data_IF_880157837903
#
_entry.id   IF_880157837903
#
_cell.length_a   1.000
_cell.length_b   1.000
_cell.length_c   1.000
_cell.angle_alpha   90.00
_cell.angle_beta   90.00
_cell.angle_gamma   90.00
#
_symmetry.space_group_name_H-M   'P 1'
#
loop_
_entity.id
_entity.type
_entity.pdbx_description
1 polymer ?
#
# COMPACT_ATOMS: atom_id res chain seq x y z
N UNK A 1 0.97 -11.01 -23.04
CA UNK A 1 1.21 -10.23 -22.30
C UNK A 1 0.90 -9.20 -20.82
N UNK A 2 -0.51 -9.75 -20.79
CA UNK A 2 -0.89 -9.44 -19.47
C UNK A 2 -0.59 -10.24 -18.23
N UNK A 3 -0.16 -11.86 -18.57
CA UNK A 3 0.34 -12.63 -17.40
C UNK A 3 1.75 -12.44 -17.06
N UNK A 4 2.38 -11.95 -18.23
CA UNK A 4 4.43 -11.37 -17.52
C UNK A 4 4.11 -10.27 -17.22
N UNK A 5 3.52 -9.23 -17.80
CA UNK A 5 2.78 -8.32 -16.47
C UNK A 5 2.54 -8.59 -14.62
N UNK A 6 1.83 -8.90 -15.16
CA UNK A 6 1.41 -9.44 -13.32
C UNK A 6 2.62 -10.13 -12.76
N UNK A 7 3.09 -11.24 -13.32
CA UNK A 7 4.30 -12.07 -12.81
C UNK A 7 5.41 -10.92 -12.36
N UNK A 8 5.66 -10.24 -13.00
CA UNK A 8 6.64 -9.43 -12.90
C UNK A 8 6.00 -8.09 -12.00
N UNK A 9 5.08 -7.28 -11.56
CA UNK A 9 4.39 -6.79 -10.69
C UNK A 9 4.21 -7.92 -9.55
N UNK A 10 4.16 -8.90 -9.32
CA UNK A 10 4.08 -9.97 -8.17
C UNK A 10 5.41 -10.02 -7.47
N UNK A 11 6.36 -10.22 -8.62
CA UNK A 11 7.68 -10.24 -8.00
C UNK A 11 8.41 -8.81 -7.68
N UNK A 12 7.81 -8.40 -8.41
CA UNK A 12 8.73 -6.96 -7.38
C UNK A 12 8.06 -6.27 -6.34
N UNK A 13 6.40 -6.52 -6.05
CA UNK A 13 5.94 -6.20 -4.82
C UNK A 13 7.08 -7.12 -2.96
N UNK A 14 7.11 -8.36 -4.19
CA UNK A 14 7.97 -9.28 -2.68
C UNK A 14 9.04 -8.80 -2.43
N UNK A 15 10.14 -8.76 -3.69
CA UNK A 15 11.29 -8.23 -3.83
C UNK A 15 11.51 -6.59 -3.09
N UNK A 16 10.93 -5.88 -3.38
CA UNK A 16 11.36 -4.25 -2.53
C UNK A 16 11.08 -4.63 -0.49
N UNK A 17 12.60 -4.76 -0.17
CA UNK A 17 12.39 -4.67 1.51
C UNK A 17 12.30 -3.47 1.79
N UNK A 18 12.26 -2.16 1.05
CA UNK A 18 12.24 -0.99 1.90
C UNK A 18 11.16 -0.36 1.03
N UNK A 19 10.48 -1.32 0.41
CA UNK A 19 8.56 -0.60 0.17
C UNK A 19 7.66 -1.30 1.01
N UNK A 20 6.56 -1.67 0.71
CA UNK A 20 5.21 -2.06 1.52
C UNK A 20 5.76 -3.12 2.31
N UNK A 21 6.54 -4.18 2.56
CA UNK A 21 7.32 -5.20 2.56
C UNK A 21 7.30 -5.39 4.60
N UNK A 22 7.94 -4.03 4.96
CA UNK A 22 8.08 -3.98 6.44
C UNK A 22 6.24 -3.54 6.81
N UNK A 23 5.41 -2.90 6.48
CA UNK A 23 4.07 -2.54 6.72
C UNK A 23 3.32 -3.89 6.54
N UNK A 24 3.29 -4.73 5.95
CA UNK A 24 2.90 -5.81 5.62
C UNK A 24 3.03 -7.25 6.96
N UNK A 25 4.50 -7.13 6.86
CA UNK A 25 5.44 -7.71 8.06
C UNK A 25 5.00 -7.39 9.65
N UNK A 26 4.89 -6.19 10.03
CA UNK A 26 4.46 -5.23 10.88
C UNK A 26 2.65 -5.67 11.38
N UNK A 27 1.83 -6.63 10.60
CA UNK A 27 0.51 -6.53 10.66
C UNK A 27 0.58 -7.91 10.95
N UNK A 28 1.55 -8.84 11.01
CA UNK A 28 1.37 -10.69 11.12
C UNK A 28 0.03 -11.22 10.39
N UNK A 29 -0.42 -10.53 9.47
CA UNK A 29 -1.19 -11.48 8.63
C UNK A 29 -0.78 -12.49 7.99
N UNK A 30 -0.82 -13.49 8.00
CA UNK A 30 -0.35 -14.59 6.89
C UNK A 30 -1.15 -14.81 5.75
N UNK A 31 -2.37 -14.23 5.90
CA UNK A 31 -3.19 -13.94 4.56
C UNK A 31 -2.66 -13.18 3.26
N UNK A 32 -1.38 -12.21 3.38
CA UNK A 32 -0.99 -11.33 2.75
C UNK A 32 -0.35 -12.13 2.37
N UNK A 33 0.82 -12.37 2.77
CA UNK A 33 2.33 -13.48 1.96
C UNK A 33 1.32 -14.19 1.38
N UNK A 34 0.37 -14.98 1.76
CA UNK A 34 -0.38 -16.24 1.05
C UNK A 34 -0.72 -15.83 -0.33
N UNK A 35 -1.68 -14.59 -0.01
CA UNK A 35 -1.97 -13.50 -1.41
C UNK A 35 -0.88 -13.45 -2.63
N UNK A 36 0.18 -12.94 -1.84
CA UNK A 36 1.31 -12.58 -3.25
C UNK A 36 1.99 -13.81 -3.53
N UNK A 37 2.32 -15.16 -2.68
CA UNK A 37 2.54 -16.34 -3.09
C UNK A 37 1.11 -16.99 -4.20
N UNK A 38 0.02 -17.03 -3.87
CA UNK A 38 -1.35 -17.12 -4.80
C UNK A 38 -1.24 -16.48 -6.20
N UNK A 39 -0.22 -15.25 -6.18
CA UNK A 39 -0.62 -14.05 -7.23
C UNK A 39 0.31 -14.70 -8.53
N UNK A 40 1.78 -14.84 -7.85
CA UNK A 40 2.52 -15.51 -8.36
C UNK A 40 2.79 -16.94 -9.21
N UNK A 41 1.46 -17.81 -8.74
CA UNK A 41 1.31 -19.01 -9.48
C UNK A 41 0.45 -18.75 -10.20
N UNK A 42 -0.37 -18.14 -9.92
CA UNK A 42 -2.18 -17.64 -10.88
C UNK A 42 -1.42 -16.91 -12.04
N UNK A 43 -0.34 -15.92 -11.83
CA UNK A 43 0.90 -15.06 -13.16
C UNK A 43 1.16 -16.17 -14.25
N UNK A 44 1.59 -17.15 -13.82
CA UNK A 44 2.36 -18.08 -14.18
C UNK A 44 1.44 -19.31 -14.90
N UNK A 45 0.47 -19.39 -14.07
CA UNK A 45 -0.85 -20.04 -14.71
C UNK A 45 -1.28 -19.31 -16.15
N UNK A 46 -1.48 -18.20 -15.90
CA UNK A 46 -2.34 -17.21 -16.97
C UNK A 46 -1.57 -17.05 -18.27
N UNK A 47 0.28 -17.43 -17.81
CA UNK A 47 0.95 -17.47 -19.15
C UNK A 47 1.14 -18.42 -19.94
N UNK A 48 0.84 -19.69 -19.21
CA UNK A 48 0.80 -20.88 -19.51
C UNK A 48 -0.30 -20.98 -20.37
N UNK A 49 -1.51 -20.40 -19.99
CA UNK A 49 -2.81 -20.59 -20.85
C UNK A 49 -3.01 -19.57 -22.40
N UNK A 50 -1.85 -18.50 -22.01
CA UNK A 50 -1.61 -17.73 -23.55
C UNK A 50 -1.05 -18.54 -24.79
N UNK A 51 0.17 -19.45 -24.07
CA UNK A 51 0.56 -20.28 -25.01
C UNK A 51 -0.01 -21.26 -25.59
N UNK A 52 -0.85 -21.55 -24.78
CA UNK A 52 -2.16 -22.47 -25.30
C UNK A 52 -3.12 -22.26 -25.85
N UNK A 53 -3.63 -20.80 -25.81
CA UNK A 53 -4.31 -20.16 -26.90
C UNK A 53 -3.62 -19.76 -27.91
N UNK A 54 -2.47 -19.53 -28.06
CA UNK A 54 -1.44 -19.61 -29.59
C UNK A 54 -1.57 -20.86 -29.90
N UNK A 55 -1.09 -21.85 -29.37
CA UNK A 55 -1.07 -23.15 -30.02
C UNK A 55 -2.59 -23.86 -30.77
N UNK A 56 -3.37 -23.34 -29.71
CA UNK A 56 -4.57 -23.54 -29.97
C UNK A 56 -5.08 -23.14 -31.55
N UNK A 57 -4.81 -21.63 -31.97
CA UNK A 57 -5.07 -21.48 -33.29
C UNK A 57 -4.31 -21.59 -34.48
N UNK A 58 -3.19 -22.27 -33.96
CA UNK A 58 -1.88 -22.73 -34.83
C UNK A 58 -2.36 -23.99 -35.30
N UNK A 59 -2.54 -24.64 -34.41
CA UNK A 59 -3.02 -26.72 -34.77
C UNK A 59 -4.74 -26.44 -35.22
N UNK A 60 -5.47 -25.20 -35.45
CA UNK A 60 -6.79 -25.32 -36.26
C UNK A 60 -7.44 -26.30 -35.49
N UNK A 61 -7.00 -27.00 -34.35
CA UNK A 61 -7.79 -28.16 -33.27
C UNK A 61 -8.95 -27.60 -32.83
N UNK A 62 -9.96 -27.99 -32.91
CA UNK A 62 -11.62 -27.22 -32.40
C UNK A 62 -11.62 -27.78 -31.00
N UNK A 63 -11.20 -29.35 -30.75
CA UNK A 63 -10.56 -29.31 -28.72
C UNK A 63 -9.79 -28.27 -28.24
N UNK A 64 -9.11 -28.33 -29.09
CA UNK A 64 -8.01 -27.24 -28.01
C UNK A 64 -8.32 -26.02 -27.91
N UNK A 65 -8.97 -25.23 -28.98
CA UNK A 65 -9.95 -23.76 -28.90
C UNK A 65 -10.99 -24.24 -27.97
N UNK A 66 -11.72 -25.36 -27.63
CA UNK A 66 -13.02 -25.54 -26.29
C UNK A 66 -12.64 -25.09 -25.49
N UNK A 67 -11.14 -25.91 -25.04
CA UNK A 67 -10.83 -26.11 -23.62
C UNK A 67 -10.32 -24.40 -23.40
N UNK A 68 -9.75 -24.36 -24.03
CA UNK A 68 -9.32 -22.27 -23.89
C UNK A 68 -10.41 -21.39 -23.88
N UNK A 69 -11.39 -21.72 -24.18
CA UNK A 69 -12.60 -20.93 -23.91
C UNK A 69 -13.12 -21.49 -22.62
N UNK A 70 -13.23 -22.31 -22.02
CA UNK A 70 -13.74 -23.10 -21.41
C UNK A 70 -12.69 -22.34 -20.11
N UNK A 71 -11.49 -22.50 -20.22
CA UNK A 71 -10.48 -22.39 -19.07
C UNK A 71 -10.83 -20.54 -18.94
N UNK A 72 -10.83 -19.68 -19.54
CA UNK A 72 -10.97 -18.26 -20.39
C UNK A 72 -12.43 -18.16 -19.69
N UNK A 73 -13.29 -18.40 -19.56
CA UNK A 73 -14.66 -18.21 -18.64
C UNK A 73 -14.86 -18.56 -17.56
N UNK A 74 -13.64 -19.29 -16.85
CA UNK A 74 -13.58 -19.78 -15.60
C UNK A 74 -12.93 -18.54 -14.77
N UNK A 75 -11.73 -18.51 -15.57
CA UNK A 75 -10.86 -17.24 -15.21
C UNK A 75 -11.52 -15.98 -15.51
N UNK A 76 -12.15 -15.68 -15.98
CA UNK A 76 -13.35 -13.90 -16.45
C UNK A 76 -14.46 -14.16 -14.78
N UNK A 77 -14.98 -15.34 -14.66
CA UNK A 77 -15.55 -15.74 -13.38
C UNK A 77 -15.27 -15.13 -12.16
N UNK A 78 -13.75 -15.69 -11.71
CA UNK A 78 -12.95 -15.16 -10.94
C UNK A 78 -12.49 -14.20 -10.73
N UNK A 79 -12.40 -13.33 -11.92
CA UNK A 79 -11.90 -11.98 -11.97
C UNK A 79 -13.12 -11.13 -11.21
N UNK A 80 -14.03 -11.35 -11.96
CA UNK A 80 -15.40 -10.66 -11.41
C UNK A 80 -15.71 -11.00 -10.07
N UNK A 81 -15.49 -11.96 -9.42
CA UNK A 81 -15.23 -12.02 -7.97
C UNK A 81 -14.58 -11.42 -7.28
N UNK A 82 -13.49 -11.34 -7.71
CA UNK A 82 -12.30 -11.04 -7.17
C UNK A 82 -12.30 -9.43 -7.33
N UNK A 83 -13.13 -8.89 -8.43
CA UNK A 83 -13.38 -7.38 -8.64
C UNK A 83 -14.41 -7.03 -7.23
N UNK A 84 -15.35 -7.75 -7.22
CA UNK A 84 -16.78 -7.42 -6.42
C UNK A 84 -16.06 -7.64 -4.70
N UNK A 85 -15.30 -8.35 -4.59
CA UNK A 85 -14.68 -8.75 -3.60
C UNK A 85 -13.83 -7.86 -2.60
N UNK A 86 -13.21 -7.51 -3.79
CA UNK A 86 -12.10 -6.17 -3.18
C UNK A 86 -12.67 -5.00 -3.50
N UNK A 87 -14.00 -4.41 -4.26
CA UNK A 87 -14.86 -3.73 -4.08
C UNK A 87 -15.54 -3.36 -2.85
N UNK A 88 -15.96 -4.53 -2.52
CA UNK A 88 -16.62 -4.48 -0.74
C UNK A 88 -15.98 -4.59 0.58
N UNK A 89 -14.43 -5.09 0.57
CA UNK A 89 -14.07 -5.30 1.60
C UNK A 89 -12.71 -4.34 1.38
N UNK A 90 -12.89 -3.22 0.56
CA UNK A 90 -11.86 -2.20 1.21
C UNK A 90 -12.02 -1.53 2.07
N UNK A 91 -13.34 -1.41 2.98
CA UNK A 91 -13.30 -0.87 4.15
C UNK A 91 -13.09 -1.94 5.36
N UNK A 92 -12.75 -3.12 4.94
CA UNK A 92 -12.21 -3.92 5.90
C UNK A 92 -10.95 -4.18 5.82
N UNK A 93 -10.37 -4.00 4.84
CA UNK A 93 -8.53 -3.66 4.23
C UNK A 93 -8.75 -2.60 5.01
N UNK A 94 -9.03 -1.76 5.65
CA UNK A 94 -9.41 -0.46 6.04
C UNK A 94 -8.27 0.57 6.51
N UNK A 95 -7.73 1.90 6.25
CA UNK A 95 -7.25 2.84 6.26
C UNK A 95 -6.91 2.35 8.32
N UNK A 96 -7.93 2.10 8.94
CA UNK A 96 -7.83 2.01 10.13
C UNK A 96 -6.76 1.12 10.73
N UNK A 97 -6.56 -0.27 9.86
CA UNK A 97 -5.63 -1.36 10.10
C UNK A 97 -4.34 -0.77 9.96
N UNK A 98 -4.05 -0.29 8.81
CA UNK A 98 -2.31 0.38 8.63
C UNK A 98 -2.32 1.86 9.68
N UNK A 99 -3.22 2.26 9.90
CA UNK A 99 -3.53 3.46 10.55
C UNK A 99 -2.67 3.01 12.27
N UNK A 100 -3.87 2.36 12.85
CA UNK A 100 -3.51 1.87 14.48
C UNK A 100 -1.91 1.30 14.47
N UNK A 101 -1.44 0.67 13.44
CA UNK A 101 0.11 -0.18 13.25
C UNK A 101 1.01 0.93 13.10
N UNK A 102 0.61 2.15 12.16
CA UNK A 102 1.34 3.10 12.14
C UNK A 102 1.72 4.11 13.35
N UNK A 103 0.53 3.80 13.86
CA UNK A 103 0.44 4.99 15.44
C UNK A 103 1.06 4.45 16.65
N UNK A 104 0.52 2.89 16.58
CA UNK A 104 1.58 1.77 17.61
C UNK A 104 3.18 1.48 17.31
N UNK A 105 3.43 1.54 16.07
CA UNK A 105 4.98 1.38 15.87
C UNK A 105 5.59 2.56 15.28
N UNK A 106 5.30 3.46 15.03
CA UNK A 106 5.69 4.58 14.20
C UNK A 106 6.55 5.11 15.12
N UNK A 107 8.28 5.52 14.75
CA UNK A 107 9.38 6.22 16.23
C UNK A 107 8.89 5.52 17.37
N UNK A 108 8.82 4.02 17.67
CA UNK A 108 8.56 3.66 19.29
C UNK A 108 9.81 3.58 19.66
N UNK A 109 9.70 4.29 20.88
CA UNK A 109 11.20 4.56 21.55
C UNK A 109 11.58 3.01 22.05
N UNK A 110 10.50 2.18 22.72
CA UNK A 110 10.40 1.05 23.63
C UNK A 110 10.96 -0.15 22.59
N UNK A 111 11.60 -0.56 22.03
CA UNK A 111 11.34 -1.76 21.13
C UNK A 111 12.57 -2.85 22.64
N UNK A 112 11.58 -3.85 23.16
CA UNK A 112 11.72 -4.63 24.35
C UNK A 112 13.07 -5.57 23.15
N UNK A 113 12.66 -5.82 22.31
CA UNK A 113 13.90 -6.95 21.53
C UNK A 113 14.39 -5.73 20.12
N UNK A 114 15.74 -6.50 19.76
CA UNK A 114 16.19 -6.08 18.59
C UNK A 114 15.49 -6.23 17.05
N UNK A 115 14.63 -7.53 17.48
CA UNK A 115 13.72 -7.82 16.09
C UNK A 115 12.70 -6.67 16.05
N UNK A 116 12.15 -6.04 17.21
CA UNK A 116 10.94 -5.21 16.92
C UNK A 116 11.44 -3.92 16.52
N UNK A 117 12.93 -3.38 16.72
CA UNK A 117 13.64 -2.48 16.50
C UNK A 117 13.74 -2.29 14.83
N UNK A 118 14.08 -3.03 14.38
CA UNK A 118 14.30 -3.54 12.80
C UNK A 118 12.66 -3.23 12.46
N UNK A 119 11.96 -3.51 12.98
CA UNK A 119 10.60 -3.70 12.42
C UNK A 119 9.64 -2.06 12.25
N UNK A 120 10.00 -1.90 13.66
CA UNK A 120 9.76 -0.19 13.78
C UNK A 120 10.48 1.19 12.81
N UNK A 121 11.96 0.58 12.53
CA UNK A 121 12.80 1.84 11.98
C UNK A 121 12.17 0.97 10.39
N UNK A 122 12.02 0.02 9.71
CA UNK A 122 11.47 -0.11 8.46
C UNK A 122 9.99 -0.23 8.47
N UNK A 123 8.84 0.36 9.14
CA UNK A 123 7.75 0.97 9.30
C UNK A 123 7.76 2.46 8.92
N UNK A 124 8.75 2.87 10.16
CA UNK A 124 8.95 4.74 9.74
C UNK A 124 9.25 4.99 8.56
N UNK A 125 10.63 4.36 8.19
CA UNK A 125 11.15 4.83 7.31
C UNK A 125 10.13 4.51 5.95
N UNK A 126 9.61 3.66 5.89
CA UNK A 126 8.47 3.50 4.81
C UNK A 126 7.40 4.78 4.64
N UNK A 127 7.29 4.91 6.11
CA UNK A 127 5.68 6.01 5.96
C UNK A 127 6.71 7.29 5.50
N UNK A 128 8.03 7.72 6.02
CA UNK A 128 8.68 8.66 5.63
C UNK A 128 8.75 9.01 4.09
N UNK A 129 9.09 7.59 3.75
CA UNK A 129 8.84 7.65 2.33
C UNK A 129 7.62 7.73 1.39
N UNK A 130 6.66 7.11 2.34
CA UNK A 130 5.40 7.69 1.39
C UNK A 130 4.75 8.62 1.78
N UNK A 131 4.74 9.84 2.92
CA UNK A 131 4.87 11.02 2.91
C UNK A 131 5.47 12.34 2.21
N UNK A 132 6.80 11.67 1.82
CA UNK A 132 7.31 12.76 0.64
C UNK A 132 6.95 12.51 -0.30
N UNK A 133 6.87 10.99 -1.14
CA UNK A 133 6.43 11.22 -2.43
C UNK A 133 5.09 11.49 -2.54
N UNK A 134 4.38 11.46 -1.88
CA UNK A 134 2.92 11.38 -2.37
C UNK A 134 2.36 12.86 -1.64
N UNK A 135 2.83 13.26 -0.92
CA UNK A 135 2.54 14.62 -0.56
C UNK A 135 1.03 14.42 0.40
N UNK A 136 1.12 13.51 1.41
CA UNK A 136 0.05 13.42 2.07
C UNK A 136 0.69 12.83 3.39
N UNK A 137 -0.09 13.03 4.73
CA UNK A 137 0.17 13.21 6.00
C UNK A 137 -1.19 12.01 6.54
N UNK A 138 -0.43 10.97 6.97
CA UNK A 138 -0.92 10.21 8.22
C UNK A 138 -1.84 9.40 7.35
N UNK A 139 -2.95 8.58 6.98
CA UNK A 139 -3.73 7.72 6.30
C UNK A 139 -5.13 8.49 5.82
N UNK A 140 -5.58 9.11 7.00
CA UNK A 140 -6.90 9.67 7.19
C UNK A 140 -6.18 11.54 7.14
N UNK A 141 -5.76 11.92 7.17
CA UNK A 141 -4.69 13.45 7.59
C UNK A 141 -4.20 13.71 8.73
N UNK A 142 -3.88 14.88 8.99
CA UNK A 142 -2.77 15.05 10.17
C UNK A 142 -3.46 14.60 11.40
N UNK A 143 -4.99 14.91 11.91
CA UNK A 143 -5.62 14.49 12.43
C UNK A 143 -5.10 13.09 13.06
N UNK A 144 -5.13 12.20 12.48
CA UNK A 144 -4.36 10.87 12.99
C UNK A 144 -3.79 10.97 13.33
N UNK A 145 -2.83 12.06 13.77
CA UNK A 145 -1.75 11.56 15.12
C UNK A 145 -2.17 12.61 16.42
N UNK A 146 -3.50 13.14 16.31
CA UNK A 146 -3.86 13.95 17.30
C UNK A 146 -4.61 13.14 18.26
N UNK A 147 -5.90 13.00 17.04
CA UNK A 147 -6.93 11.95 17.78
C UNK A 147 -7.02 10.63 18.47
N UNK A 148 -5.46 10.32 17.74
CA UNK A 148 -5.12 8.62 18.58
C UNK A 148 -4.14 9.20 19.61
N UNK A 149 -3.66 7.73 20.14
CA UNK A 149 -2.53 7.93 21.07
C UNK A 149 -1.53 7.37 20.49
N UNK A 150 -0.78 7.99 19.81
CA UNK A 150 0.37 7.28 18.78
C UNK A 150 1.62 7.73 20.16
N UNK A 151 2.88 6.12 19.62
CA UNK A 151 3.48 6.02 20.44
C UNK A 151 4.53 7.50 20.04
N UNK A 152 4.89 8.30 18.82
CA UNK A 152 4.94 9.05 18.78
C UNK A 152 5.10 10.51 20.04
N UNK A 153 3.52 10.81 20.01
CA UNK A 153 2.95 11.40 21.35
C UNK A 153 3.51 11.04 22.87
N UNK A 154 3.69 9.77 22.78
CA UNK A 154 4.27 9.45 23.76
C UNK A 154 5.80 10.29 24.38
N UNK A 155 6.41 10.50 23.54
CA UNK A 155 8.32 10.39 23.17
C UNK A 155 8.08 12.42 22.54
N UNK A 156 7.27 13.03 21.78
CA UNK A 156 7.63 14.35 21.63
C UNK A 156 6.12 14.99 22.39
N UNK A 157 6.26 16.52 22.76
CA UNK A 157 5.60 16.99 23.51
C UNK A 157 4.61 17.76 22.47
N UNK A 158 3.40 17.62 22.66
CA UNK A 158 2.31 18.25 21.61
C UNK A 158 2.55 19.68 21.41
N UNK A 159 3.02 20.57 22.93
CA UNK A 159 3.61 21.96 22.42
C UNK A 159 4.75 22.40 21.25
N UNK A 160 5.66 20.53 20.93
CA UNK A 160 7.02 21.13 20.32
C UNK A 160 6.08 20.80 18.91
N UNK A 161 5.93 19.83 18.62
CA UNK A 161 5.21 19.37 17.33
C UNK A 161 4.45 18.12 17.24
N UNK A 162 2.85 18.11 16.79
CA UNK A 162 1.75 17.58 16.70
C UNK A 162 1.44 16.45 15.99
N UNK A 163 2.36 16.26 15.05
CA UNK A 163 2.39 15.11 13.86
C UNK A 163 3.88 15.22 13.49
N UNK A 164 4.76 13.79 12.49
CA UNK A 164 5.91 13.76 12.03
C UNK A 164 6.50 15.53 11.30
N UNK A 165 7.67 15.66 10.71
CA UNK A 165 8.43 16.76 9.92
C UNK A 165 7.66 16.51 8.66
N UNK A 166 7.92 15.23 8.21
CA UNK A 166 7.27 15.29 6.75
C UNK A 166 5.90 15.27 6.60
N UNK A 167 5.41 15.53 7.12
CA UNK A 167 3.54 16.19 7.08
C UNK A 167 3.73 17.57 6.58
N UNK A 168 4.99 18.34 6.81
CA UNK A 168 4.56 19.70 6.74
C UNK A 168 4.92 19.82 5.37
N UNK A 169 4.64 20.87 4.83
CA UNK A 169 5.36 21.46 2.99
C UNK A 169 6.76 21.96 3.29
N UNK A 170 7.40 21.20 2.84
CA UNK A 170 8.77 21.52 3.10
C UNK A 170 9.62 22.09 1.07
N UNK A 171 10.06 23.32 1.35
CA UNK A 171 10.58 24.27 0.15
C UNK A 171 11.75 22.91 -0.41
N UNK A 172 12.74 23.90 -1.16
CA UNK A 172 13.13 23.15 -2.09
C UNK A 172 15.14 22.63 -1.09
N UNK A 173 14.97 23.71 0.00
CA UNK A 173 16.27 23.24 1.24
C UNK A 173 15.78 21.73 1.67
N UNK A 174 14.34 21.42 1.97
CA UNK A 174 13.80 20.42 3.24
C UNK A 174 13.37 21.15 4.32
N UNK A 175 13.74 22.37 4.21
CA UNK A 175 13.09 23.08 5.46
C UNK A 175 11.68 23.14 5.04
N UNK A 176 10.33 23.45 6.00
CA UNK A 176 9.37 23.41 6.12
C UNK A 176 8.90 25.10 5.79
N UNK A 177 8.31 25.41 4.67
CA UNK A 177 8.30 27.08 4.72
C UNK A 177 7.63 27.86 5.31
N UNK A 178 6.66 27.13 6.51
CA UNK A 178 6.11 27.84 7.34
C UNK A 178 6.00 26.96 8.39
N UNK A 179 6.65 26.87 9.44
CA UNK A 179 6.93 26.12 10.60
C UNK A 179 5.39 26.15 11.67
N UNK A 180 5.04 27.27 12.18
CA UNK A 180 4.07 27.57 12.48
C UNK A 180 3.12 27.70 12.12
N UNK A 181 2.98 28.10 11.02
CA UNK A 181 1.82 27.48 9.98
C UNK A 181 1.38 25.96 9.71
N UNK A 182 2.06 25.59 9.84
CA UNK A 182 2.13 23.81 9.99
C UNK A 182 1.37 23.36 10.93
N UNK A 183 2.49 23.81 12.36
CA UNK A 183 1.76 23.12 12.94
C UNK A 183 0.51 23.70 14.20
N UNK A 184 0.10 25.05 13.60
CA UNK A 184 -1.09 25.10 13.66
C UNK A 184 -2.15 24.42 12.80
N UNK A 185 -1.96 23.86 12.14
CA UNK A 185 -2.94 23.48 11.09
C UNK A 185 -3.44 24.44 10.19
N UNK A 186 -2.83 25.20 9.83
CA UNK A 186 -3.07 26.36 8.60
C UNK A 186 -3.05 25.52 7.32
N UNK A 187 -4.99 25.76 6.44
CA UNK A 187 -4.67 24.68 5.10
C UNK A 187 -3.45 25.77 4.24
N UNK A 188 -2.89 24.95 3.74
CA UNK A 188 -2.13 25.27 2.57
C UNK A 188 -0.04 25.26 2.92
N UNK A 189 0.24 24.91 4.52
CA UNK A 189 0.96 24.32 4.98
C UNK A 189 1.29 23.04 5.26
N UNK A 190 0.29 22.16 5.34
CA UNK A 190 0.53 21.25 5.59
C UNK A 190 0.13 20.14 4.65
N UNK A 191 0.54 18.69 4.64
CA UNK A 191 0.09 17.59 3.30
C UNK A 191 -1.30 17.09 4.02
N UNK A 192 -2.37 17.38 2.79
CA UNK A 192 -3.81 17.19 3.63
C UNK A 192 -4.10 16.07 2.53
N UNK A 193 -3.46 15.36 1.84
CA UNK A 193 -3.57 14.89 0.56
C UNK A 193 -3.58 12.94 1.61
N UNK A 194 -4.68 12.12 1.27
CA UNK A 194 -5.43 10.94 1.87
C UNK A 194 -5.12 10.46 0.58
N UNK A 195 -4.55 9.18 1.13
CA UNK A 195 -4.21 7.88 0.34
C UNK A 195 -5.32 6.93 0.24
N UNK A 196 -5.93 6.19 -0.78
CA UNK A 196 -6.88 4.98 -0.73
C UNK A 196 -6.77 4.77 -2.23
N UNK A 197 -6.08 4.00 -3.02
CA UNK A 197 -6.27 2.67 -3.51
C UNK A 197 -5.62 1.69 -3.11
N UNK A 198 -5.79 0.64 -3.64
CA UNK A 198 -4.96 -0.94 -3.40
C UNK A 198 -5.07 -1.48 -4.94
N UNK A 199 -5.46 -0.27 -5.79
CA UNK A 199 -5.60 -1.46 -7.13
C UNK A 199 -4.98 -1.18 -7.74
N UNK A 200 -3.73 -0.42 -8.39
CA UNK A 200 -2.34 -0.28 -9.69
C UNK A 200 -1.60 1.09 -8.92
N UNK A 201 -0.55 0.53 -9.55
CA UNK A 201 0.97 1.50 -9.14
C UNK A 201 0.48 3.15 -10.28
N UNK A 202 -0.65 3.50 -10.35
CA UNK A 202 -0.50 4.45 -11.46
C UNK A 202 -0.79 5.78 -10.99
N UNK A 203 0.36 6.59 -10.37
CA UNK A 203 -0.01 8.23 -9.72
C UNK A 203 -1.97 8.37 -9.46
N UNK A 204 -1.86 9.06 -8.33
CA UNK A 204 -2.95 9.75 -8.20
C UNK A 204 -2.85 9.93 -6.22
N UNK A 205 -2.85 11.61 -6.65
CA UNK A 205 -3.23 12.83 -6.58
C UNK A 205 -5.07 13.07 -6.65
N UNK A 206 -5.70 12.73 -5.83
CA UNK A 206 -7.49 13.15 -6.13
C UNK A 206 -7.47 14.55 -4.77
N UNK A 207 -7.80 15.53 -4.98
CA UNK A 207 -8.52 16.18 -3.90
C UNK A 207 -9.81 15.90 -3.06
N UNK A 208 -9.72 16.36 -1.48
CA UNK A 208 -10.68 15.84 -1.10
C UNK A 208 -12.15 16.23 -1.61
N UNK A 209 -12.65 15.57 -1.98
CA UNK A 209 -14.05 15.83 -2.34
C UNK A 209 -14.91 16.32 -1.40
N UNK A 210 -14.83 17.93 -0.78
CA UNK A 210 -16.06 17.93 0.29
C UNK A 210 -17.37 17.85 0.05
#
# INVERSE_FOLDING_TARGET
>A
MCGIALTAECIYFVSDPHGLYPLVEATENDDIYAAAWIGIFVGFALLALSILGIVGVIKSSRTLLLVYIILMLITFAFEMASCITAATHRDFLTPNLFLKQMLERYQKPEADNNNDKWMSEGVTKTWDKLMLQNQCCGVNGPSDWQEYTSAFRTTHSDADFPWPHNCCVLDSQGHPINLDGCKLGVPGFFKSNVRFSLLFPINLCWPKVS
#
